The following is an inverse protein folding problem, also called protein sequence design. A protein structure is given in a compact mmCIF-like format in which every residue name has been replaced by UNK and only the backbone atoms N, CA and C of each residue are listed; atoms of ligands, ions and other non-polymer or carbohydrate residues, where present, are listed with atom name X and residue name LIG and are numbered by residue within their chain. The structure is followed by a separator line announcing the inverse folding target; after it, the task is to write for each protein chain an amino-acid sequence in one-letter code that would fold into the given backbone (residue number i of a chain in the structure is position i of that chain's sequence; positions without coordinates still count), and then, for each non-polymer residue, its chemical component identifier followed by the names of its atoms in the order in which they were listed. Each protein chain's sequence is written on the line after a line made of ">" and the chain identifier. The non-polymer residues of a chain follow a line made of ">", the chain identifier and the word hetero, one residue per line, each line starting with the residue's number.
data_IF_836172884898
#
_entry.id   IF_836172884898
#
_cell.length_a   1.000
_cell.length_b   1.000
_cell.length_c   1.000
_cell.angle_alpha   90.00
_cell.angle_beta   90.00
_cell.angle_gamma   90.00
#
_symmetry.space_group_name_H-M   'P 1'
#
loop_
_entity.id
_entity.type
_entity.pdbx_description
1 polymer ?
#
# COMPACT_ATOMS: atom_id res chain seq x y z
N UNK A 1 -39.24 -4.68 -4.77
CA UNK A 1 -37.91 -4.11 -4.91
C UNK A 1 -36.52 -3.84 -4.25
N UNK A 2 -35.99 -5.11 -3.68
CA UNK A 2 -34.79 -5.25 -3.13
C UNK A 2 -33.92 -6.72 -3.79
N UNK A 3 -33.12 -6.76 -4.79
CA UNK A 3 -32.39 -7.90 -5.41
C UNK A 3 -31.33 -7.13 -6.04
N UNK A 4 -31.08 -6.08 -5.42
CA UNK A 4 -29.98 -5.50 -6.21
C UNK A 4 -28.54 -5.37 -5.55
N UNK A 5 -28.16 -6.05 -4.45
CA UNK A 5 -27.22 -6.09 -3.90
C UNK A 5 -26.58 -7.43 -3.64
N UNK A 6 -26.90 -8.66 -4.41
CA UNK A 6 -26.45 -9.84 -4.30
C UNK A 6 -25.70 -10.68 -4.97
N UNK A 7 -25.18 -9.60 -6.03
CA UNK A 7 -24.61 -10.47 -6.98
C UNK A 7 -23.39 -9.55 -7.40
N UNK A 8 -23.22 -9.05 -6.08
CA UNK A 8 -21.52 -8.34 -6.18
C UNK A 8 -21.00 -8.78 -4.84
N UNK A 9 -19.67 -9.65 -4.40
CA UNK A 9 -19.13 -9.92 -3.22
C UNK A 9 -18.64 -8.33 -2.57
N UNK A 10 -18.68 -8.57 -0.97
CA UNK A 10 -17.99 -7.78 -0.45
C UNK A 10 -16.83 -7.65 0.43
N UNK A 11 -15.90 -6.91 0.66
CA UNK A 11 -14.73 -6.78 1.06
C UNK A 11 -14.86 -5.95 2.47
N UNK A 12 -14.40 -6.82 3.43
CA UNK A 12 -14.52 -6.41 5.19
C UNK A 12 -12.74 -5.88 5.72
N UNK A 13 -12.54 -4.89 5.64
CA UNK A 13 -11.12 -4.29 6.05
C UNK A 13 -11.20 -3.82 7.37
N UNK A 14 -10.15 -4.77 7.91
CA UNK A 14 -10.06 -4.57 9.66
C UNK A 14 -8.31 -4.11 9.85
N UNK A 15 -8.21 -2.69 10.09
CA UNK A 15 -7.20 -1.75 10.44
C UNK A 15 -6.77 -2.40 11.99
N UNK A 16 -5.38 -3.06 12.91
CA UNK A 16 -5.12 -2.78 13.96
C UNK A 16 -3.82 -2.63 13.73
N UNK A 17 -3.73 -1.74 15.02
CA UNK A 17 -1.91 -1.64 15.14
C UNK A 17 -1.85 -2.18 16.70
N UNK A 18 -0.46 -2.88 16.69
CA UNK A 18 0.50 -3.26 17.87
C UNK A 18 0.75 -2.10 19.12
N UNK A 19 0.38 -2.88 20.40
CA UNK A 19 0.43 -1.63 20.73
C UNK A 19 1.87 -1.28 21.38
N UNK A 20 2.88 -1.69 20.22
CA UNK A 20 4.48 -1.30 20.40
C UNK A 20 4.49 -0.62 19.12
N UNK A 21 3.78 -0.32 18.35
CA UNK A 21 3.62 -0.22 16.98
C UNK A 21 4.14 2.02 16.95
N UNK A 22 4.04 2.67 17.43
CA UNK A 22 3.59 4.03 17.91
C UNK A 22 4.83 4.33 19.34
N UNK A 23 6.25 4.72 18.58
CA UNK A 23 7.25 5.30 19.57
C UNK A 23 7.18 6.47 20.31
N UNK A 24 5.65 6.90 20.74
CA UNK A 24 5.48 8.27 20.83
C UNK A 24 3.94 8.30 21.87
N UNK A 25 3.61 9.50 22.43
CA UNK A 25 2.11 9.63 23.01
C UNK A 25 1.01 9.56 22.25
N UNK A 26 1.80 9.67 20.84
CA UNK A 26 0.46 10.04 19.62
C UNK A 26 -0.42 8.12 19.34
N UNK A 27 -0.90 7.44 20.50
CA UNK A 27 -1.62 6.24 19.90
C UNK A 27 -2.92 6.82 19.19
N UNK A 28 -2.77 6.61 18.18
CA UNK A 28 -3.65 6.92 17.14
C UNK A 28 -5.08 6.44 17.76
N UNK A 29 -6.09 7.39 17.56
CA UNK A 29 -7.24 7.24 17.97
C UNK A 29 -8.09 6.31 17.23
N UNK A 30 -8.76 5.72 17.97
CA UNK A 30 -9.88 4.61 17.66
C UNK A 30 -10.46 5.29 16.35
N UNK A 31 -10.86 6.70 16.44
CA UNK A 31 -11.71 7.13 15.56
C UNK A 31 -11.08 7.67 14.04
N UNK A 32 -9.46 7.62 14.08
CA UNK A 32 -8.89 7.90 13.31
C UNK A 32 -8.09 6.74 12.50
N UNK A 33 -8.49 5.56 13.36
CA UNK A 33 -7.97 3.80 12.58
C UNK A 33 -9.27 3.88 12.15
N UNK A 34 -10.86 4.37 12.32
CA UNK A 34 -11.78 3.68 11.89
C UNK A 34 -12.14 4.84 10.39
N UNK A 35 -11.41 6.37 10.27
CA UNK A 35 -11.58 7.02 9.39
C UNK A 35 -10.78 6.32 8.31
N UNK A 36 -9.56 6.05 8.73
CA UNK A 36 -8.53 5.46 7.58
C UNK A 36 -8.78 4.02 7.26
N UNK A 37 -9.55 3.32 7.50
CA UNK A 37 -10.43 2.33 7.25
C UNK A 37 -11.31 2.23 6.19
N UNK A 38 -12.02 3.22 6.41
CA UNK A 38 -13.30 3.77 5.19
C UNK A 38 -12.61 4.20 4.37
N UNK A 39 -11.30 4.85 4.31
CA UNK A 39 -10.96 5.68 3.29
C UNK A 39 -10.25 4.48 1.96
N UNK A 40 -9.28 3.31 3.12
CA UNK A 40 -8.67 2.08 2.62
C UNK A 40 -9.75 1.46 1.76
N UNK A 41 -10.72 1.06 2.62
CA UNK A 41 -12.23 0.38 2.12
C UNK A 41 -12.86 0.60 0.46
N UNK A 42 -12.58 2.58 0.63
CA UNK A 42 -13.10 2.95 -0.78
C UNK A 42 -12.52 2.67 -1.74
N UNK A 43 -11.29 2.68 -1.75
CA UNK A 43 -10.20 2.43 -2.56
C UNK A 43 -10.16 1.19 -2.83
N UNK A 44 -10.09 0.48 -1.87
CA UNK A 44 -9.98 -1.49 -2.41
C UNK A 44 -11.42 -1.96 -3.25
N UNK A 45 -12.36 -0.99 -3.35
CA UNK A 45 -13.45 -1.09 -3.88
C UNK A 45 -13.07 -1.11 -5.36
N UNK A 46 -12.91 0.30 -5.77
CA UNK A 46 -12.44 0.21 -6.71
C UNK A 46 -11.46 -0.16 -8.15
N UNK A 47 -10.80 -1.14 -6.64
CA UNK A 47 -9.53 -1.95 -7.88
C UNK A 47 -9.74 -3.25 -7.63
N UNK A 48 -10.57 -3.82 -6.93
CA UNK A 48 -10.86 -5.20 -6.63
C UNK A 48 -11.93 -5.29 -7.73
N UNK A 49 -11.95 -6.32 -8.68
CA UNK A 49 -13.19 -6.86 -9.03
C UNK A 49 -14.52 -7.96 -8.24
N UNK A 50 -15.03 -7.02 -7.88
CA UNK A 50 -16.15 -7.89 -6.95
C UNK A 50 -17.33 -8.80 -7.77
N UNK A 51 -17.35 -8.34 -8.90
CA UNK A 51 -18.39 -8.73 -9.47
C UNK A 51 -18.04 -10.52 -9.96
N UNK A 52 -16.41 -10.49 -9.82
CA UNK A 52 -16.24 -11.92 -9.88
C UNK A 52 -16.73 -13.17 -8.75
N UNK A 53 -16.77 -12.35 -7.94
CA UNK A 53 -17.19 -12.79 -6.44
C UNK A 53 -18.90 -12.98 -5.70
N UNK A 54 -19.23 -12.95 -6.28
CA UNK A 54 -21.16 -12.95 -5.99
C UNK A 54 -20.82 -14.13 -4.69
N UNK A 55 -21.67 -12.96 -3.59
CA UNK A 55 -22.07 -13.89 -2.56
C UNK A 55 -20.76 -14.14 -1.28
N UNK A 56 -19.56 -13.71 -2.01
CA UNK A 56 -18.49 -14.09 -1.05
C UNK A 56 -17.58 -12.93 -0.62
N UNK A 57 -17.09 -12.86 0.84
CA UNK A 57 -16.67 -11.73 1.65
C UNK A 57 -15.16 -11.61 1.40
N UNK A 58 -14.62 -10.98 0.92
CA UNK A 58 -12.86 -10.81 1.11
C UNK A 58 -13.06 -10.53 2.32
N UNK A 59 -12.14 -10.83 3.50
CA UNK A 59 -11.66 -10.36 4.45
C UNK A 59 -9.89 -9.57 4.33
N UNK A 60 -9.66 -8.74 4.59
CA UNK A 60 -8.43 -7.99 4.49
C UNK A 60 -7.90 -7.57 5.77
N UNK A 61 -7.12 -8.02 6.56
CA UNK A 61 -6.44 -7.81 7.99
C UNK A 61 -4.87 -6.86 7.81
N UNK A 62 -4.89 -5.94 7.95
CA UNK A 62 -3.29 -4.76 8.61
C UNK A 62 -3.35 -4.81 9.92
N UNK A 63 -2.38 -5.33 10.21
CA UNK A 63 -1.27 -5.44 11.34
C UNK A 63 -0.27 -4.30 11.33
N UNK A 64 0.19 -3.00 12.21
CA UNK A 64 1.10 -2.14 11.87
C UNK A 64 1.77 -2.63 12.98
N UNK A 65 2.79 -2.85 12.71
CA UNK A 65 4.10 -3.01 13.50
C UNK A 65 5.12 -2.39 14.14
N UNK A 66 5.18 -1.19 13.55
CA UNK A 66 6.17 0.05 13.76
C UNK A 66 5.56 1.11 12.95
N UNK A 67 5.45 2.40 13.29
CA UNK A 67 4.94 3.25 12.33
C UNK A 67 5.62 4.25 12.71
N UNK A 68 6.44 4.44 10.96
CA UNK A 68 7.95 5.81 11.20
C UNK A 68 7.56 6.71 9.74
N UNK A 69 6.02 7.17 9.46
CA UNK A 69 5.73 8.32 8.82
C UNK A 69 5.15 8.01 8.00
N UNK A 70 5.13 6.48 7.38
CA UNK A 70 4.82 6.66 5.67
C UNK A 70 3.84 5.38 6.00
N UNK A 71 2.79 5.33 6.76
CA UNK A 71 1.74 4.28 7.35
C UNK A 71 0.80 4.10 6.00
N UNK A 72 0.42 4.47 5.74
CA UNK A 72 -0.72 4.46 4.59
C UNK A 72 -0.30 4.43 3.32
N UNK A 73 0.97 4.69 2.56
CA UNK A 73 1.78 4.40 1.61
C UNK A 73 2.16 2.98 1.88
N UNK A 74 2.83 2.59 2.47
CA UNK A 74 2.97 0.76 3.31
C UNK A 74 2.18 0.09 3.20
N UNK A 75 0.83 0.72 3.53
CA UNK A 75 -0.56 0.00 4.49
C UNK A 75 -1.33 -0.95 2.74
N UNK A 76 -1.09 0.89 1.32
CA UNK A 76 -1.67 0.39 0.46
C UNK A 76 -1.15 -0.56 -0.12
N UNK A 77 0.45 -0.72 -0.20
CA UNK A 77 0.98 -1.78 -0.93
C UNK A 77 1.45 -2.80 -0.52
N UNK A 78 1.42 -2.90 0.71
CA UNK A 78 0.99 -4.44 1.75
C UNK A 78 -0.33 -4.95 1.05
N UNK A 79 -1.12 -3.95 1.35
CA UNK A 79 -3.05 -4.56 0.68
C UNK A 79 -2.56 -5.24 -0.59
N UNK A 80 -2.52 -4.28 -1.61
CA UNK A 80 -2.61 -4.95 -3.30
C UNK A 80 -1.43 -5.77 -3.03
N UNK A 81 -0.53 -6.16 -2.33
CA UNK A 81 0.65 -7.44 -2.90
C UNK A 81 0.39 -8.63 -1.97
N UNK A 82 -0.43 -8.45 -0.61
CA UNK A 82 -1.51 -9.20 -0.31
C UNK A 82 -2.52 -9.90 -0.86
N UNK A 83 -3.56 -9.12 -1.71
CA UNK A 83 -4.85 -10.01 -2.56
C UNK A 83 -3.78 -10.02 -3.64
N UNK A 84 -2.85 -9.79 -4.20
CA UNK A 84 -2.25 -10.75 -5.32
C UNK A 84 -1.22 -11.66 -5.39
N UNK A 85 -0.92 -11.93 -3.68
CA UNK A 85 -0.15 -13.22 -3.21
C UNK A 85 -1.72 -14.11 -3.07
N UNK A 86 -2.46 -13.73 -2.57
CA UNK A 86 -3.67 -14.33 -2.26
C UNK A 86 -4.10 -14.93 -3.25
N UNK A 87 -4.14 -14.86 -4.85
CA UNK A 87 -4.46 -14.63 -5.71
C UNK A 87 -6.03 -14.11 -6.32
N UNK A 88 -6.60 -13.17 -5.55
CA UNK A 88 -7.61 -12.60 -5.56
C UNK A 88 -7.21 -11.67 -7.55
N UNK A 89 -8.47 -11.57 -8.11
CA UNK A 89 -8.65 -11.18 -9.47
C UNK A 89 -8.62 -9.61 -8.79
N UNK A 90 -7.72 -8.46 -9.32
CA UNK A 90 -7.73 -7.15 -9.55
C UNK A 90 -7.12 -6.50 -10.43
N UNK A 91 -8.06 -5.22 -10.79
CA UNK A 91 -7.58 -4.64 -12.08
C UNK A 91 -6.18 -3.92 -11.96
N UNK A 92 -5.63 -4.31 -10.82
CA UNK A 92 -4.31 -3.10 -10.88
C UNK A 92 -3.52 -3.79 -9.49
N UNK A 93 -2.28 -3.71 -9.16
CA UNK A 93 -1.76 -3.66 -7.78
C UNK A 93 -1.37 -1.98 -7.23
N UNK A 94 -2.16 -1.92 -6.22
CA UNK A 94 -1.93 -0.45 -5.52
C UNK A 94 -0.86 -0.54 -5.09
N UNK A 95 -0.02 0.98 -5.57
CA UNK A 95 1.05 1.03 -4.56
C UNK A 95 0.26 2.67 -3.71
N UNK A 96 1.48 2.59 -3.13
CA UNK A 96 0.74 3.98 -1.86
C UNK A 96 2.57 4.76 -2.03
N UNK A 97 2.30 6.36 -2.03
CA UNK A 97 3.60 7.36 -1.88
C UNK A 97 3.03 8.55 -0.97
N UNK A 98 3.69 8.66 0.25
CA UNK A 98 4.11 9.66 0.64
C UNK A 98 4.80 10.94 0.29
N UNK A 99 3.92 12.21 0.14
CA UNK A 99 4.65 13.40 0.22
C UNK A 99 4.69 14.79 1.31
N UNK A 100 5.83 15.31 1.26
CA UNK A 100 5.39 16.80 1.87
C UNK A 100 5.99 17.51 1.10
N UNK A 101 5.14 18.94 1.39
CA UNK A 101 5.69 20.08 0.60
C UNK A 101 6.05 20.90 1.93
N UNK A 102 7.49 21.79 2.39
CA UNK A 102 7.58 22.76 3.12
C UNK A 102 8.05 24.32 2.82
N UNK A 103 7.47 24.96 2.86
CA UNK A 103 8.19 26.59 2.62
C UNK A 103 9.17 26.66 3.75
N UNK A 104 10.39 26.49 3.59
CA UNK A 104 11.74 27.25 4.62
C UNK A 104 12.16 29.01 4.64
N UNK A 105 11.54 29.81 4.91
CA UNK A 105 12.02 30.89 5.43
C UNK A 105 13.17 31.26 5.56
N UNK A 106 14.39 31.43 5.01
CA UNK A 106 15.52 32.04 5.36
C UNK A 106 15.79 33.60 5.80
N UNK A 107 16.12 33.97 6.69
CA UNK A 107 16.02 35.61 6.48
C UNK A 107 16.60 36.25 5.95
N UNK A 108 17.44 36.02 4.77
CA UNK A 108 18.22 36.57 4.16
C UNK A 108 18.20 36.36 2.69
N UNK A 109 16.96 35.36 2.46
CA UNK A 109 16.69 35.23 0.68
C UNK A 109 15.30 34.76 0.85
N UNK A 110 14.30 34.45 -0.23
CA UNK A 110 13.14 34.37 -0.52
C UNK A 110 13.11 33.37 -0.26
N UNK A 111 11.59 33.11 0.61
CA UNK A 111 11.27 31.41 1.06
C UNK A 111 11.39 30.78 -0.38
N UNK A 112 12.15 29.66 0.13
CA UNK A 112 12.44 27.90 -0.83
C UNK A 112 11.17 27.43 -0.68
N UNK A 113 10.37 27.04 -1.56
CA UNK A 113 9.21 26.14 -0.89
C UNK A 113 10.57 24.53 -1.35
N UNK A 114 10.36 23.66 -0.50
CA UNK A 114 11.26 22.63 -1.03
C UNK A 114 9.96 21.18 -0.94
N UNK A 115 10.25 20.29 -1.66
CA UNK A 115 9.57 18.79 -2.26
C UNK A 115 10.19 17.70 -1.18
N UNK A 116 9.69 16.67 -0.22
CA UNK A 116 10.24 16.10 -0.05
C UNK A 116 9.12 14.37 -0.09
N UNK A 117 10.07 13.65 -0.50
CA UNK A 117 9.19 12.39 -1.07
C UNK A 117 9.47 11.38 0.39
N UNK A 118 8.41 10.67 0.59
CA UNK A 118 8.71 9.64 1.76
C UNK A 118 9.58 10.29 2.93
N UNK A 119 8.40 11.74 3.78
CA UNK A 119 8.84 11.82 4.69
C UNK A 119 8.75 10.62 5.83
N UNK A 120 9.47 11.13 6.70
CA UNK A 120 9.93 9.81 8.02
C UNK A 120 8.90 10.43 9.54
N UNK A 121 8.67 9.76 10.49
CA UNK A 121 8.34 10.01 11.87
C UNK A 121 9.07 11.46 12.13
N UNK A 122 9.96 11.93 12.05
CA UNK A 122 10.61 12.93 12.37
C UNK A 122 10.23 13.96 11.98
N UNK A 123 10.56 14.10 10.97
CA UNK A 123 10.57 15.22 9.49
C UNK A 123 8.63 15.29 9.62
N UNK A 124 8.05 14.43 9.83
CA UNK A 124 6.73 14.45 10.27
C UNK A 124 6.43 15.61 11.23
N UNK A 125 6.88 15.25 12.41
CA UNK A 125 6.85 16.30 13.86
C UNK A 125 7.77 17.14 13.15
N UNK A 126 8.41 17.64 12.93
CA UNK A 126 9.10 18.67 12.69
C UNK A 126 8.92 20.21 11.62
N UNK A 127 8.09 19.53 10.59
CA UNK A 127 7.08 20.35 10.21
C UNK A 127 5.59 20.79 9.97
N UNK A 128 5.46 19.63 11.05
CA UNK A 128 3.50 19.95 11.67
C UNK A 128 3.56 21.43 12.13
N UNK A 129 4.92 21.88 12.77
CA UNK A 129 4.95 23.49 13.02
C UNK A 129 4.41 24.19 12.20
N UNK A 130 5.08 24.03 11.23
CA UNK A 130 5.60 24.91 9.68
C UNK A 130 4.40 25.03 9.35
N UNK A 131 4.03 26.01 7.74
CA UNK A 131 3.32 25.89 6.47
C UNK A 131 3.70 24.75 5.97
N UNK A 132 3.10 23.25 6.18
CA UNK A 132 3.83 22.15 5.33
C UNK A 132 2.10 21.51 5.15
N UNK A 133 2.48 21.09 3.78
CA UNK A 133 1.45 20.04 3.49
C UNK A 133 2.17 18.84 2.74
N UNK A 134 1.47 17.93 3.83
CA UNK A 134 1.49 16.38 3.94
C UNK A 134 0.23 15.97 2.50
N UNK A 135 0.92 14.70 1.61
CA UNK A 135 -0.01 14.21 0.82
C UNK A 135 0.54 12.57 1.09
N UNK A 136 -0.63 12.06 1.19
CA UNK A 136 -0.47 10.12 0.88
C UNK A 136 -1.64 10.23 -0.17
N UNK A 137 -1.19 9.16 -1.12
CA UNK A 137 -1.46 8.93 -2.24
C UNK A 137 -1.28 7.65 -2.62
N UNK A 138 -2.74 6.80 -2.98
CA UNK A 138 -2.45 5.79 -3.79
C UNK A 138 -2.92 5.43 -5.33
N UNK A 139 -1.98 4.96 -5.92
CA UNK A 139 -1.84 5.12 -7.55
C UNK A 139 -1.82 3.84 -8.01
N UNK A 140 -2.85 3.57 -9.06
CA UNK A 140 -2.90 2.24 -9.59
C UNK A 140 -2.07 2.48 -11.22
N UNK A 141 -0.80 2.00 -11.29
CA UNK A 141 0.07 2.02 -12.10
C UNK A 141 -0.62 2.15 -13.94
N UNK A 142 -1.72 0.38 -13.66
CA UNK A 142 -2.07 -0.12 -14.73
C UNK A 142 -2.91 0.76 -15.28
N UNK A 143 -3.49 1.64 -14.41
CA UNK A 143 -4.87 2.19 -15.05
C UNK A 143 -4.48 3.54 -14.75
N UNK A 144 -3.27 4.12 -14.28
CA UNK A 144 -2.67 5.38 -14.52
C UNK A 144 -3.68 6.45 -13.57
N UNK A 145 -4.14 5.66 -12.95
CA UNK A 145 -5.27 6.65 -11.97
C UNK A 145 -5.10 6.35 -10.45
N UNK A 146 -5.37 8.10 -9.84
CA UNK A 146 -5.40 7.48 -8.26
C UNK A 146 -6.80 6.70 -7.76
N UNK A 147 -6.06 6.32 -6.78
CA UNK A 147 -7.34 5.39 -6.04
C UNK A 147 -7.99 5.82 -4.68
N UNK A 148 -6.72 6.20 -4.07
CA UNK A 148 -6.53 7.13 -3.08
C UNK A 148 -5.78 8.40 -2.97
N UNK A 149 -6.40 9.42 -1.93
CA UNK A 149 -5.56 10.62 -1.75
C UNK A 149 -6.03 10.99 -0.39
N UNK A 150 -5.07 11.49 0.29
CA UNK A 150 -5.10 12.91 1.17
C UNK A 150 -4.34 13.24 1.56
N UNK A 151 -4.64 14.91 1.78
CA UNK A 151 -4.15 15.76 1.67
C UNK A 151 -4.37 16.67 3.15
N UNK A 152 -3.60 17.09 3.61
CA UNK A 152 -3.46 17.77 4.79
C UNK A 152 -2.63 19.10 4.86
N UNK A 153 -2.84 20.19 5.01
CA UNK A 153 -2.14 21.76 4.58
C UNK A 153 -2.54 22.64 3.98
N UNK A 154 -2.59 23.59 3.68
CA UNK A 154 -2.64 24.80 2.68
C UNK A 154 -1.91 25.33 1.58
N UNK A 155 -0.72 24.59 1.24
CA UNK A 155 -0.06 24.41 -0.10
C UNK A 155 -0.43 24.23 -1.45
N UNK A 156 -1.08 22.95 -1.39
CA UNK A 156 -1.81 22.17 -2.15
C UNK A 156 -2.32 22.52 -3.27
N UNK A 157 -2.71 24.04 -3.18
CA UNK A 157 -3.05 24.59 -4.55
C UNK A 157 -1.73 25.74 -4.62
N UNK A 158 -0.79 25.56 -4.64
CA UNK A 158 0.43 26.07 -5.33
C UNK A 158 0.66 25.37 -6.62
N UNK A 159 1.34 25.54 -7.31
CA UNK A 159 2.10 25.18 -8.44
C UNK A 159 3.56 24.02 -7.66
N UNK A 160 4.23 24.49 -6.57
CA UNK A 160 4.85 23.18 -5.98
C UNK A 160 3.63 21.71 -5.53
N UNK A 161 2.37 22.26 -5.40
CA UNK A 161 1.55 21.13 -4.91
C UNK A 161 1.25 20.13 -6.39
N UNK A 162 1.49 20.63 -7.45
CA UNK A 162 1.30 19.93 -8.65
C UNK A 162 2.43 18.81 -8.68
N UNK A 163 3.96 19.56 -8.77
CA UNK A 163 5.44 19.05 -8.85
C UNK A 163 5.51 18.32 -7.54
N UNK A 164 4.99 18.12 -6.42
CA UNK A 164 5.00 17.17 -5.43
C UNK A 164 3.75 16.16 -5.94
N UNK A 165 2.85 16.14 -6.34
CA UNK A 165 1.89 15.09 -6.90
C UNK A 165 2.64 14.05 -8.01
N UNK A 166 3.15 15.04 -9.54
CA UNK A 166 3.65 14.36 -10.07
C UNK A 166 5.32 13.61 -9.75
N UNK A 167 5.70 13.69 -8.55
CA UNK A 167 6.68 13.12 -7.73
C UNK A 167 6.23 12.02 -7.12
N UNK A 168 5.01 12.32 -6.75
CA UNK A 168 4.73 10.85 -6.25
C UNK A 168 4.28 9.90 -6.76
N UNK A 169 3.65 10.03 -8.27
CA UNK A 169 3.15 9.76 -9.54
C UNK A 169 4.52 8.74 -10.19
N UNK A 170 5.89 9.43 -9.95
CA UNK A 170 6.45 8.68 -10.58
C UNK A 170 7.60 8.03 -9.70
N UNK A 171 7.46 7.91 -7.92
CA UNK A 171 7.88 7.17 -6.94
C UNK A 171 6.87 5.88 -6.96
N UNK A 172 5.41 6.25 -7.39
CA UNK A 172 4.32 5.18 -7.05
C UNK A 172 5.20 4.11 -8.48
N UNK A 173 4.98 4.49 -9.51
CA UNK A 173 6.13 3.46 -10.70
C UNK A 173 6.75 2.84 -10.10
N UNK A 174 7.94 3.40 -9.61
CA UNK A 174 8.94 2.74 -9.02
C UNK A 174 8.63 1.74 -8.22
N UNK A 175 8.12 2.18 -7.08
CA UNK A 175 7.63 0.99 -6.31
C UNK A 175 6.47 -0.02 -6.55
N UNK A 176 5.95 0.32 -7.91
CA UNK A 176 5.55 -1.21 -8.47
C UNK A 176 5.98 -1.86 -9.29
N UNK A 177 6.92 -1.16 -9.91
CA UNK A 177 7.84 -2.09 -10.56
C UNK A 177 8.69 -3.03 -9.82
N UNK A 178 8.89 -2.90 -8.90
CA UNK A 178 10.16 -3.47 -7.40
C UNK A 178 8.79 -4.25 -7.11
N UNK A 179 7.37 -4.14 -6.68
CA UNK A 179 6.60 -4.74 -5.86
C UNK A 179 6.01 -5.86 -7.47
N UNK A 180 6.30 -5.36 -8.49
CA UNK A 180 5.81 -6.64 -9.01
C UNK A 180 7.21 -7.14 -10.06
N UNK A 181 8.52 -6.69 -9.63
CA UNK A 181 9.50 -8.00 -10.07
C UNK A 181 9.63 -8.87 -8.33
N UNK A 182 9.27 -8.29 -7.04
CA UNK A 182 8.88 -9.21 -6.29
C UNK A 182 7.75 -10.23 -6.22
N UNK A 183 6.65 -10.32 -6.83
CA UNK A 183 5.75 -11.01 -6.78
C UNK A 183 6.45 -12.47 -8.01
N UNK A 184 6.74 -11.78 -9.08
CA UNK A 184 7.15 -12.76 -9.75
C UNK A 184 8.11 -13.35 -9.79
N UNK A 185 9.75 -13.34 -8.72
CA UNK A 185 10.09 -13.97 -7.89
C UNK A 185 9.75 -14.81 -7.03
N UNK A 186 8.62 -14.36 -6.50
CA UNK A 186 8.15 -15.49 -5.10
C UNK A 186 7.24 -16.61 -5.69
N UNK A 187 7.25 -16.34 -7.06
CA UNK A 187 5.74 -16.96 -7.79
C UNK A 187 7.00 -18.06 -8.62
N UNK A 188 7.99 -17.64 -8.62
CA UNK A 188 8.77 -18.79 -9.58
C UNK A 188 9.66 -19.87 -8.44
N UNK A 189 9.89 -19.05 -7.65
CA UNK A 189 10.03 -19.65 -6.19
C UNK A 189 9.25 -21.27 -6.10
N UNK A 190 8.25 -20.51 -5.17
CA UNK A 190 6.80 -21.35 -5.20
C UNK A 190 6.16 -22.34 -6.28
N UNK A 191 6.67 -22.31 -7.91
CA UNK A 191 6.66 -23.10 -8.72
C UNK A 191 7.77 -24.54 -8.90
N UNK A 192 9.01 -23.85 -8.21
CA UNK A 192 9.97 -24.66 -8.58
C UNK A 192 9.96 -25.85 -6.95
N UNK A 193 9.15 -25.28 -6.00
CA UNK A 193 9.27 -25.71 -4.65
C UNK A 193 8.69 -27.13 -4.70
N UNK A 194 7.18 -26.41 -5.79
CA UNK A 194 6.45 -27.49 -5.99
C UNK A 194 6.19 -28.92 -7.05
N UNK A 195 7.14 -28.52 -8.22
CA UNK A 195 8.03 -29.23 -8.78
C UNK A 195 8.98 -30.19 -8.26
N UNK A 196 9.83 -29.66 -7.16
CA UNK A 196 10.71 -30.82 -6.42
C UNK A 196 9.83 -31.40 -5.64
N UNK A 197 9.02 -30.99 -5.05
CA UNK A 197 8.24 -32.30 -4.39
C UNK A 197 7.52 -33.01 -5.04
N UNK A 198 7.16 -32.83 -6.23
CA UNK A 198 6.44 -34.04 -7.13
C UNK A 198 7.72 -35.01 -7.80
N UNK A 199 9.09 -35.11 -7.64
CA UNK A 199 10.05 -35.89 -7.61
C UNK A 199 10.22 -36.59 -6.42
N UNK A 200 9.12 -37.48 -6.22
CA UNK A 200 9.86 -37.91 -4.54
C UNK A 200 10.82 -39.12 -5.82
N UNK A 201 12.26 -39.45 -4.82
CA UNK A 201 13.37 -39.98 -5.20
C UNK A 201 12.39 -41.82 -5.78
N UNK A 202 12.99 -41.88 -6.95
CA UNK A 202 13.07 -42.82 -7.72
C UNK A 202 14.06 -43.90 -6.34
N UNK A 203 12.75 -45.34 -6.34
CA UNK A 203 13.29 -46.70 -6.00
C UNK A 203 14.59 -46.63 -6.20
N UNK A 204 15.70 -46.68 -6.03
CA UNK A 204 17.32 -46.85 -5.92
C UNK A 204 16.69 -48.65 -5.77
N UNK A 205 16.34 -48.78 -7.19
CA UNK A 205 16.18 -51.06 -7.37
C UNK A 205 17.83 -51.02 -7.36
N UNK A 206 17.95 -51.89 -5.75
CA UNK A 206 19.61 -52.54 -5.86
C UNK A 206 18.89 -54.10 -6.36
N UNK A 207 19.24 -54.46 -7.28
CA UNK A 207 19.16 -55.71 -8.26
C UNK A 207 20.10 -56.42 -7.25
N UNK A 208 19.90 -57.51 -6.57
CA UNK A 208 20.77 -59.00 -6.21
C UNK A 208 21.36 -59.27 -6.86
N UNK A 209 22.80 -59.31 -5.95
CA UNK A 209 23.98 -60.00 -6.88
C UNK A 209 23.66 -61.17 -7.38
N UNK A 210 23.48 -61.71 -8.28
CA UNK A 210 23.14 -63.27 -9.40
C UNK A 210 24.41 -64.00 -9.51
N UNK A 211 24.66 -65.19 -8.32
CA UNK A 211 25.37 -65.88 -8.57
C UNK A 211 26.52 -65.81 -7.33
#
# INVERSE_FOLDING_TARGET
>A
MKHASQDRGSINLEFRFAPFATTGKDACSERDTAHLTTLLHQALNAVVRLDLYAKSTIAVSVLVLEDDGGLISAALTCIGLALADAGIEMLDVVTGASACVFSVGHPDSPPRTCVLLDPDAEERRAFADKNCTFVDLGYCPALASVCFIRASGTLLATESGEQMLRLCEAACYAVADEVRSCLRRSFCLRQEEKRDRETPQAPVNLSPPSS
#
